data_IF_352402109158
#
_entry.id   IF_352402109158
#
_cell.length_a   1.000
_cell.length_b   1.000
_cell.length_c   1.000
_cell.angle_alpha   90.00
_cell.angle_beta   90.00
_cell.angle_gamma   90.00
#
_symmetry.space_group_name_H-M   'P 1'
#
loop_
_entity.id
_entity.type
_entity.pdbx_description
1 polymer ?
#
# COMPACT_ATOMS: atom_id res chain seq x y z
N UNK A 1 2.94 -5.52 -2.96
CA UNK A 1 4.22 -4.86 -4.06
C UNK A 1 4.56 -3.41 -4.58
N UNK A 2 5.07 -2.55 -4.36
CA UNK A 2 5.55 -1.29 -4.78
C UNK A 2 6.45 -1.33 -5.39
N UNK A 3 6.45 -0.69 -6.95
CA UNK A 3 7.27 -0.53 -8.03
C UNK A 3 6.78 0.75 -8.67
N UNK A 4 7.77 1.26 -9.22
CA UNK A 4 7.78 1.94 -10.37
C UNK A 4 7.97 2.04 -11.62
N UNK A 5 6.76 2.04 -13.10
CA UNK A 5 6.54 1.76 -14.02
C UNK A 5 6.48 2.87 -14.78
N UNK A 6 6.16 2.38 -16.19
CA UNK A 6 5.89 3.73 -17.37
C UNK A 6 4.57 3.36 -18.11
N UNK A 7 3.65 4.09 -18.41
CA UNK A 7 2.35 4.19 -19.34
C UNK A 7 2.71 4.98 -19.73
N UNK A 8 2.25 4.41 -21.31
CA UNK A 8 2.64 5.19 -22.63
C UNK A 8 3.70 6.87 -22.15
N UNK A 9 4.85 6.04 -21.73
CA UNK A 9 6.27 6.92 -21.61
C UNK A 9 5.93 7.89 -20.25
N UNK A 10 4.91 7.91 -19.52
CA UNK A 10 4.43 8.41 -18.29
C UNK A 10 5.22 7.81 -17.05
N UNK A 11 5.52 8.44 -16.44
CA UNK A 11 5.97 7.32 -14.96
C UNK A 11 4.56 7.31 -14.03
N UNK A 12 4.66 5.84 -13.43
CA UNK A 12 3.37 5.65 -12.63
C UNK A 12 3.72 4.98 -11.59
N UNK A 13 3.58 5.22 -10.12
CA UNK A 13 3.57 4.11 -9.35
C UNK A 13 2.82 3.09 -8.89
N UNK A 14 3.29 2.01 -8.80
CA UNK A 14 2.33 0.46 -8.87
C UNK A 14 2.38 0.42 -7.52
N UNK A 15 1.06 0.26 -6.85
CA UNK A 15 1.38 -0.46 -5.53
C UNK A 15 0.11 -1.92 -5.90
N UNK A 16 0.45 -3.36 -5.28
CA UNK A 16 -0.26 -3.96 -5.67
C UNK A 16 -0.09 -5.37 -4.67
N UNK A 17 -1.57 -5.73 -4.57
CA UNK A 17 -1.67 -6.85 -3.89
C UNK A 17 -0.59 -8.15 -4.16
N UNK A 18 -0.45 -9.40 -3.49
CA UNK A 18 0.52 -10.62 -4.18
C UNK A 18 0.00 -11.51 -3.83
N UNK A 19 -1.67 -11.96 -3.93
CA UNK A 19 -1.78 -13.74 -3.41
C UNK A 19 -1.02 -14.66 -3.09
N UNK A 20 -0.18 -14.64 -4.02
CA UNK A 20 1.29 -15.78 -4.00
C UNK A 20 2.18 -15.61 -2.32
N UNK A 21 1.67 -14.76 -1.41
CA UNK A 21 2.44 -14.25 -0.53
C UNK A 21 1.05 -13.95 0.38
N UNK A 22 1.27 -14.79 1.53
CA UNK A 22 0.27 -14.87 2.75
C UNK A 22 -1.30 -14.53 2.01
N UNK A 23 -1.42 -14.84 0.91
CA UNK A 23 -2.99 -14.70 -0.06
C UNK A 23 -3.52 -13.16 -0.21
N UNK A 24 -2.48 -12.33 0.02
CA UNK A 24 -2.54 -11.10 -0.19
C UNK A 24 -2.53 -10.42 0.63
N UNK A 25 -3.26 -10.52 1.80
CA UNK A 25 -3.55 -9.66 2.92
C UNK A 25 -3.00 -8.78 3.36
N UNK A 26 -2.93 -7.41 3.98
CA UNK A 26 -2.68 -6.87 4.51
C UNK A 26 -2.63 -6.67 6.44
N UNK A 27 -0.91 -6.24 6.33
CA UNK A 27 -0.18 -6.74 7.75
C UNK A 27 0.49 -5.21 8.03
N UNK A 28 1.12 -5.52 9.14
CA UNK A 28 1.61 -3.90 10.08
C UNK A 28 2.76 -3.23 8.45
N UNK A 29 3.53 -4.20 7.91
CA UNK A 29 4.72 -3.70 7.02
C UNK A 29 4.60 -4.43 6.21
N UNK A 30 3.20 -4.48 5.39
CA UNK A 30 3.02 -3.96 3.70
C UNK A 30 1.99 -2.99 4.31
N UNK A 31 1.47 -2.46 5.72
CA UNK A 31 0.51 -1.39 5.37
C UNK A 31 1.52 0.00 5.69
N UNK A 32 2.74 -0.56 6.28
CA UNK A 32 3.38 0.58 6.34
C UNK A 32 4.27 1.12 5.26
N UNK A 33 4.97 0.24 4.57
CA UNK A 33 5.52 -0.20 3.29
C UNK A 33 4.82 0.43 2.04
N UNK A 34 3.58 0.58 1.85
CA UNK A 34 2.72 0.76 0.34
C UNK A 34 2.08 2.53 1.26
N UNK A 35 1.97 2.92 2.69
CA UNK A 35 1.78 4.04 2.49
C UNK A 35 3.08 5.07 2.34
N UNK A 36 4.63 4.84 2.79
CA UNK A 36 5.24 5.28 2.60
C UNK A 36 5.58 5.42 1.04
N UNK A 37 5.16 4.31 0.16
CA UNK A 37 5.31 4.72 -1.55
C UNK A 37 4.06 5.56 -1.89
N UNK A 38 2.88 5.12 -1.82
CA UNK A 38 1.79 5.95 -1.71
C UNK A 38 2.38 8.02 -1.78
N UNK A 39 2.77 8.03 -0.25
CA UNK A 39 2.94 9.23 0.08
C UNK A 39 4.14 10.26 -1.13
N UNK A 40 5.23 8.68 -1.35
CA UNK A 40 5.84 9.47 -2.00
C UNK A 40 5.66 9.72 -3.16
N UNK A 41 5.25 8.85 -4.01
CA UNK A 41 3.95 9.24 -5.73
C UNK A 41 3.44 10.41 -5.71
N UNK A 42 2.69 10.89 -3.96
CA UNK A 42 2.07 11.91 -4.30
C UNK A 42 3.16 13.21 -4.42
N UNK A 43 4.48 13.15 -3.14
CA UNK A 43 4.82 14.46 -2.95
C UNK A 43 5.73 14.80 -4.60
N UNK A 44 5.77 13.78 -5.26
CA UNK A 44 6.27 14.21 -6.94
C UNK A 44 5.66 13.94 -7.63
N UNK A 45 4.46 14.10 -7.66
CA UNK A 45 3.22 14.22 -8.82
C UNK A 45 3.43 12.95 -9.82
N UNK A 46 3.57 11.93 -9.06
CA UNK A 46 3.70 10.52 -9.76
C UNK A 46 2.03 10.35 -9.45
N UNK A 47 1.58 9.80 -11.03
CA UNK A 47 0.29 9.34 -11.05
C UNK A 47 0.49 7.42 -10.43
N UNK A 48 -0.99 6.90 -9.21
CA UNK A 48 -0.64 5.83 -9.01
C UNK A 48 -1.59 5.21 -9.36
N UNK A 49 -1.36 3.48 -9.53
CA UNK A 49 -1.93 2.73 -10.24
C UNK A 49 -2.58 1.39 -9.59
N UNK A 50 -3.42 1.18 -8.73
CA UNK A 50 -3.48 -0.17 -7.48
C UNK A 50 -4.22 -1.21 -7.99
N UNK A 51 -3.44 -2.01 -7.91
CA UNK A 51 -3.80 -3.56 -8.22
C UNK A 51 -4.29 -4.04 -6.77
N UNK A 52 -5.82 -4.06 -6.64
CA UNK A 52 -6.18 -5.00 -5.65
C UNK A 52 -6.90 -6.38 -5.68
N UNK A 53 -6.44 -7.07 -4.53
CA UNK A 53 -6.80 -8.31 -4.72
C UNK A 53 -6.03 -8.84 -3.25
N UNK A 54 -7.12 -8.01 -2.73
CA UNK A 54 -6.85 -7.89 -0.90
C UNK A 54 -8.10 -8.66 -0.23
N UNK A 55 -7.92 -10.08 0.56
CA UNK A 55 -9.29 -10.53 1.55
C UNK A 55 -9.44 -9.97 2.20
N UNK A 56 -8.17 -8.91 2.99
CA UNK A 56 -8.25 -8.21 4.57
C UNK A 56 -7.21 -8.13 4.88
N UNK A 57 -7.32 -7.84 6.36
CA UNK A 57 -5.94 -7.87 7.57
C UNK A 57 -6.28 -9.24 7.74
N UNK A 58 -4.42 -8.99 8.13
CA UNK A 58 -3.93 -10.16 8.58
C UNK A 58 -4.65 -10.46 10.29
N UNK A 59 -4.84 -11.66 10.44
CA UNK A 59 -5.57 -11.61 11.92
C UNK A 59 -4.74 -12.29 12.61
N UNK A 60 -4.43 -11.85 13.53
CA UNK A 60 -3.50 -12.20 15.00
C UNK A 60 -3.14 -11.48 15.89
N UNK A 61 -2.84 -12.37 16.99
CA UNK A 61 -2.34 -11.30 18.69
C UNK A 61 -1.55 -10.19 18.52
N UNK A 62 -0.06 -11.03 17.48
CA UNK A 62 0.61 -10.55 17.28
C UNK A 62 0.54 -8.89 16.67
N UNK A 63 -0.43 -9.14 15.47
CA UNK A 63 -0.76 -7.76 14.91
C UNK A 63 -1.34 -6.61 15.62
N UNK A 64 -2.39 -7.05 16.67
CA UNK A 64 -2.91 -6.30 17.28
C UNK A 64 -2.04 -5.59 18.04
N UNK A 65 -1.23 -6.57 18.90
CA UNK A 65 -0.67 -6.02 19.71
C UNK A 65 1.11 -5.06 19.16
N UNK A 66 0.92 -5.22 17.69
CA UNK A 66 2.38 -4.65 17.50
C UNK A 66 1.36 -3.12 16.86
N UNK A 67 -0.15 -2.96 16.64
CA UNK A 67 -0.81 -1.79 16.64
C UNK A 67 -1.22 -1.58 15.27
N UNK A 68 -1.29 -3.20 14.90
CA UNK A 68 -2.30 -3.51 13.52
C UNK A 68 -2.78 -2.16 12.95
N UNK A 69 -3.98 -1.46 13.98
CA UNK A 69 -4.98 -0.10 13.61
C UNK A 69 -4.48 0.66 13.41
N UNK A 70 -3.48 1.22 14.17
CA UNK A 70 -2.44 2.35 13.85
C UNK A 70 -1.19 2.32 12.29
N UNK A 71 -0.80 1.01 11.92
CA UNK A 71 -0.24 0.83 11.14
C UNK A 71 -0.96 1.00 10.12
N UNK A 72 -2.02 -0.01 9.86
CA UNK A 72 -2.98 -0.24 8.80
C UNK A 72 -3.55 1.09 8.36
N UNK A 73 -3.85 2.02 9.87
CA UNK A 73 -4.61 3.36 9.41
C UNK A 73 -3.26 4.20 8.49
N UNK A 74 -1.83 3.92 8.43
CA UNK A 74 -1.80 4.89 7.93
C UNK A 74 -1.82 4.71 5.76
N UNK A 75 -1.79 3.44 5.46
CA UNK A 75 -2.11 3.13 4.51
C UNK A 75 -3.17 3.85 3.83
N UNK A 76 -4.20 3.92 4.63
CA UNK A 76 -5.79 4.89 4.33
C UNK A 76 -5.56 5.84 4.22
N UNK A 77 -5.03 6.31 5.51
CA UNK A 77 -4.55 7.91 5.31
C UNK A 77 -3.66 8.10 4.19
N UNK A 78 -2.74 7.58 4.28
CA UNK A 78 -1.83 8.08 2.63
C UNK A 78 -2.80 8.11 1.31
N UNK A 79 -3.35 7.36 1.08
CA UNK A 79 -5.14 7.56 0.09
C UNK A 79 -5.61 8.26 0.08
N UNK A 80 -5.85 8.63 1.25
CA UNK A 80 -6.90 9.92 1.35
C UNK A 80 -6.51 11.18 1.09
N UNK A 81 -5.38 11.22 2.04
CA UNK A 81 -4.50 12.28 1.26
C UNK A 81 -3.63 12.76 0.20
N UNK A 82 -3.67 11.68 -0.45
CA UNK A 82 -3.06 11.52 -2.00
C UNK A 82 -3.92 12.67 -2.54
N UNK A 83 -3.68 13.59 -3.76
CA UNK A 83 -4.39 14.41 -4.82
C UNK A 83 -3.39 14.25 -6.06
N UNK A 84 -3.02 13.45 -6.54
CA UNK A 84 -2.50 12.92 -7.92
C UNK A 84 -3.15 11.97 -8.75
#
# INVERSE_FOLDING_TARGET
>A
ICAMARLDGRVVGIVASQPLALAGVLDIHSSEKAARFVQTCDAFNIPLVTLVDVPGFLPGVDQEHGGIIRHGAKLLYAYCNATV
#
